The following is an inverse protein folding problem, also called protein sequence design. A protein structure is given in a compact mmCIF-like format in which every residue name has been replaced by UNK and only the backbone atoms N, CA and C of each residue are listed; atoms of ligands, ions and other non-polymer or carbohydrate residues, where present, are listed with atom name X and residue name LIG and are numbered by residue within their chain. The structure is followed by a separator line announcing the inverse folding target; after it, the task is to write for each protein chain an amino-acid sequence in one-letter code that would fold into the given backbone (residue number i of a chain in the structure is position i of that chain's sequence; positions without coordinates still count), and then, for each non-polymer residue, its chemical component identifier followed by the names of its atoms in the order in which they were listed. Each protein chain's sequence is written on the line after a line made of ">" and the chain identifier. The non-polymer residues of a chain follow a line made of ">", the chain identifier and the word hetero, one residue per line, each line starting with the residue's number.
data_IF_302793089394
#
_entry.id   IF_302793089394
#
_cell.length_a   1.000
_cell.length_b   1.000
_cell.length_c   1.000
_cell.angle_alpha   90.00
_cell.angle_beta   90.00
_cell.angle_gamma   90.00
#
_symmetry.space_group_name_H-M   'P 1'
#
loop_
_entity.id
_entity.type
_entity.pdbx_description
1 polymer ?
#
# COMPACT_ATOMS: atom_id res chain seq x y z
N UNK A 1 1.90 20.05 -16.85
CA UNK A 1 1.65 19.21 -15.42
C UNK A 1 1.71 20.25 -14.07
N UNK A 2 0.88 20.46 -13.76
CA UNK A 2 0.99 21.10 -12.66
C UNK A 2 2.34 21.31 -11.46
N UNK A 3 1.85 19.44 -11.02
CA UNK A 3 2.54 18.92 -10.18
C UNK A 3 3.77 18.57 -10.59
N UNK A 4 4.94 19.40 -11.43
CA UNK A 4 6.33 20.06 -11.76
C UNK A 4 6.72 21.42 -11.14
N UNK A 5 5.74 22.16 -11.34
CA UNK A 5 5.68 23.50 -11.02
C UNK A 5 5.58 23.81 -9.36
N UNK A 6 4.28 23.99 -8.83
CA UNK A 6 3.57 24.06 -7.80
C UNK A 6 3.61 23.28 -6.41
N UNK A 7 3.94 21.73 -6.94
CA UNK A 7 3.98 20.92 -5.98
C UNK A 7 5.42 19.82 -5.94
N UNK A 8 6.43 20.24 -6.38
CA UNK A 8 7.52 19.83 -6.35
C UNK A 8 7.92 18.08 -5.76
N UNK A 9 7.89 17.12 -6.50
CA UNK A 9 8.75 15.71 -5.79
C UNK A 9 6.78 15.14 -5.49
N UNK A 10 5.82 15.45 -5.53
CA UNK A 10 4.75 15.57 -5.17
C UNK A 10 4.22 14.03 -5.67
N UNK A 11 4.20 13.77 -7.33
CA UNK A 11 3.87 12.93 -8.07
C UNK A 11 4.11 11.58 -7.90
N UNK A 12 5.39 11.54 -6.89
CA UNK A 12 6.02 9.81 -6.37
C UNK A 12 5.16 9.66 -5.58
N UNK A 13 4.59 9.99 -5.03
CA UNK A 13 3.54 9.78 -3.51
C UNK A 13 1.83 9.09 -4.31
N UNK A 14 1.73 9.56 -5.27
CA UNK A 14 0.48 8.38 -5.65
C UNK A 14 1.09 7.33 -6.19
N UNK A 15 1.91 7.34 -6.59
CA UNK A 15 2.65 5.59 -6.97
C UNK A 15 2.75 4.88 -6.28
N UNK A 16 3.23 5.84 -4.91
CA UNK A 16 4.03 4.83 -3.34
C UNK A 16 2.58 4.60 -2.82
N UNK A 17 1.35 5.51 -2.65
CA UNK A 17 0.05 5.31 -2.31
C UNK A 17 -0.56 3.93 -2.71
N UNK A 18 -0.50 4.03 -4.05
CA UNK A 18 -1.48 2.90 -4.72
C UNK A 18 -0.24 1.22 -4.56
N UNK A 19 0.31 1.01 -4.62
CA UNK A 19 1.48 0.11 -4.00
C UNK A 19 1.48 -0.51 -2.57
N UNK A 20 1.11 1.35 -1.94
CA UNK A 20 0.60 0.56 -0.44
C UNK A 20 -0.36 0.62 -0.38
N UNK A 21 -0.95 0.31 -0.91
CA UNK A 21 -2.75 0.07 -0.69
C UNK A 21 -2.78 -1.01 -1.32
N UNK A 22 -2.28 -1.32 -2.47
CA UNK A 22 -2.10 -3.00 -2.69
C UNK A 22 -1.23 -4.32 -1.98
N UNK A 23 -0.17 -3.65 -1.00
CA UNK A 23 0.09 -4.49 -0.01
C UNK A 23 -0.82 -4.35 1.14
N UNK A 24 -1.31 -3.00 1.47
CA UNK A 24 -2.65 -3.56 2.90
C UNK A 24 -3.67 -4.36 2.47
N UNK A 25 -4.13 -4.44 0.99
CA UNK A 25 -4.79 -5.32 0.67
C UNK A 25 -4.40 -6.35 0.73
N UNK A 26 -3.58 -7.28 0.21
CA UNK A 26 -2.79 -8.04 0.34
C UNK A 26 -3.10 -8.63 1.42
N UNK A 27 -2.86 -8.05 2.66
CA UNK A 27 -2.25 -8.52 4.03
C UNK A 27 -3.85 -9.00 4.63
N UNK A 28 -5.04 -7.92 4.34
CA UNK A 28 -6.18 -7.96 4.44
C UNK A 28 -6.38 -9.50 4.04
N UNK A 29 -6.03 -9.86 2.53
CA UNK A 29 -6.66 -10.89 2.07
C UNK A 29 -6.38 -12.28 2.62
N UNK A 30 -5.13 -12.11 3.57
CA UNK A 30 -4.72 -13.61 4.17
C UNK A 30 -5.05 -13.78 5.78
N UNK A 31 -6.07 -12.77 5.50
CA UNK A 31 -7.15 -12.73 7.13
C UNK A 31 -6.39 -12.11 8.32
N UNK A 32 -5.60 -11.40 8.20
CA UNK A 32 -4.46 -10.81 9.52
C UNK A 32 -5.37 -10.50 10.65
N UNK A 33 -4.92 -11.52 11.99
CA UNK A 33 -5.44 -11.35 13.31
C UNK A 33 -5.82 -9.43 13.17
N UNK A 34 -6.91 -8.97 13.37
CA UNK A 34 -6.89 -7.83 14.49
C UNK A 34 -7.06 -6.61 12.97
N UNK A 35 -6.88 -6.95 11.59
CA UNK A 35 -6.43 -6.32 10.61
C UNK A 35 -7.73 -4.71 10.91
N UNK A 36 -8.75 -5.11 10.89
CA UNK A 36 -9.95 -3.62 10.91
C UNK A 36 -9.75 -3.52 12.23
N UNK A 37 -9.02 -3.33 13.32
CA UNK A 37 -8.78 -2.40 14.34
C UNK A 37 -6.97 -2.23 14.00
N UNK A 38 -5.98 -2.51 13.38
CA UNK A 38 -5.16 -1.83 13.20
C UNK A 38 -5.33 -0.70 12.22
N UNK A 39 -5.73 -0.93 10.76
CA UNK A 39 -6.44 0.01 10.11
C UNK A 39 -7.02 0.88 10.56
N UNK A 40 -8.16 0.91 11.29
CA UNK A 40 -8.60 2.44 12.11
C UNK A 40 -7.77 3.23 12.96
N UNK A 41 -6.58 2.19 13.46
CA UNK A 41 -5.68 3.11 14.24
C UNK A 41 -4.59 3.57 14.05
N UNK A 42 -4.53 3.27 12.28
CA UNK A 42 -3.21 3.84 11.58
C UNK A 42 -4.13 5.11 10.85
N UNK A 43 -5.70 4.90 10.58
CA UNK A 43 -6.42 5.98 10.15
C UNK A 43 -6.35 7.03 11.22
N UNK A 44 -6.71 6.38 12.69
CA UNK A 44 -6.97 8.34 13.62
C UNK A 44 -5.11 8.72 13.78
N UNK A 45 -4.21 7.92 13.61
CA UNK A 45 -3.28 8.45 14.07
C UNK A 45 -3.18 9.60 12.87
N UNK A 46 -3.03 9.23 11.89
CA UNK A 46 -3.16 10.17 10.88
C UNK A 46 -1.40 10.78 10.13
N UNK A 47 -1.31 11.79 10.40
CA UNK A 47 -0.19 12.38 9.98
C UNK A 47 1.01 12.36 11.24
N UNK A 48 0.92 11.69 12.50
CA UNK A 48 1.85 12.12 14.17
C UNK A 48 2.66 10.58 14.31
N UNK A 49 2.40 10.00 13.16
CA UNK A 49 3.64 8.83 12.83
C UNK A 49 4.16 9.12 11.76
N UNK A 50 5.76 8.43 11.47
CA UNK A 50 5.90 7.99 9.84
C UNK A 50 5.23 6.70 9.49
N UNK A 51 5.62 6.21 8.22
CA UNK A 51 4.85 5.41 7.50
C UNK A 51 5.29 3.75 8.06
N UNK A 52 6.97 3.96 8.07
CA UNK A 52 7.48 3.05 8.99
C UNK A 52 6.62 2.44 10.09
N UNK A 53 6.16 3.39 11.38
CA UNK A 53 5.56 3.22 12.58
C UNK A 53 4.42 2.58 12.03
N UNK A 54 3.66 3.49 11.33
CA UNK A 54 2.32 3.27 10.95
C UNK A 54 2.12 1.88 10.25
N UNK A 55 2.91 0.61 9.74
CA UNK A 55 3.19 -0.31 8.67
C UNK A 55 3.41 -0.92 9.50
N UNK A 56 4.08 -1.08 10.96
CA UNK A 56 4.79 -2.03 11.49
C UNK A 56 3.78 -3.30 12.02
N UNK A 57 2.16 -2.81 12.49
CA UNK A 57 1.29 -3.44 12.80
C UNK A 57 0.64 -4.44 12.04
N UNK A 58 0.69 -4.10 10.64
CA UNK A 58 0.53 -5.29 9.68
C UNK A 58 1.87 -6.00 9.31
N UNK A 59 2.74 -5.96 9.43
CA UNK A 59 3.92 -7.25 9.36
C UNK A 59 4.82 -6.13 8.08
N UNK A 60 4.32 -4.69 8.06
CA UNK A 60 4.62 -4.43 6.72
C UNK A 60 5.95 -3.58 6.95
N UNK A 61 7.45 -3.45 6.04
CA UNK A 61 8.12 -2.27 6.18
C UNK A 61 8.34 -1.66 4.48
N UNK A 62 7.91 -0.40 4.31
CA UNK A 62 8.22 -0.12 3.20
C UNK A 62 9.81 0.23 2.52
N UNK A 63 10.81 -0.17 3.42
CA UNK A 63 12.32 0.02 3.02
C UNK A 63 12.37 -1.03 2.36
N UNK A 64 11.94 -2.33 2.89
CA UNK A 64 12.52 -3.68 2.05
C UNK A 64 11.49 -3.79 1.13
N UNK A 65 12.45 -3.90 0.01
CA UNK A 65 12.17 -4.11 -1.68
C UNK A 65 10.97 -4.86 -1.72
N UNK A 66 10.94 -6.46 -1.14
CA UNK A 66 9.92 -7.48 -1.22
C UNK A 66 8.27 -7.12 -0.68
N UNK A 67 8.26 -5.80 0.19
CA UNK A 67 7.03 -5.05 0.55
C UNK A 67 6.55 -4.85 -0.73
N UNK A 68 7.04 -4.62 -1.93
CA UNK A 68 6.65 -3.90 -3.41
C UNK A 68 6.08 -4.93 -4.28
N UNK A 69 6.84 -5.98 -4.04
CA UNK A 69 6.47 -7.24 -5.00
C UNK A 69 5.12 -8.02 -4.15
N UNK A 70 4.87 -7.62 -3.05
CA UNK A 70 2.94 -8.12 -3.01
C UNK A 70 2.10 -7.41 -3.59
N UNK A 71 2.21 -6.15 -3.60
CA UNK A 71 1.94 -5.00 -4.49
C UNK A 71 1.51 -5.12 -5.86
N UNK A 72 2.85 -5.46 -6.32
CA UNK A 72 2.76 -5.77 -7.83
C UNK A 72 1.85 -6.89 -8.17
N UNK A 73 2.42 -8.20 -7.28
CA UNK A 73 1.76 -9.24 -7.49
C UNK A 73 0.39 -9.59 -7.35
N UNK A 74 -0.45 -8.51 -6.48
CA UNK A 74 -1.89 -8.06 -7.05
C UNK A 74 -2.30 -8.03 -8.24
N UNK A 75 -1.63 -6.69 -8.92
CA UNK A 75 -1.96 -6.49 -10.34
C UNK A 75 -1.91 -7.79 -11.34
N UNK A 76 -0.38 -8.19 -11.43
CA UNK A 76 -0.27 -9.01 -12.02
C UNK A 76 -1.73 -10.71 -11.94
N UNK A 77 -1.74 -10.67 -10.75
CA UNK A 77 -2.91 -11.56 -10.38
C UNK A 77 -4.47 -11.31 -11.20
N UNK A 78 -4.81 -9.87 -11.30
CA UNK A 78 -6.13 -8.85 -11.77
C UNK A 78 -5.62 -9.37 -13.62
N UNK A 79 -4.19 -9.31 -14.17
CA UNK A 79 -4.20 -9.61 -15.38
C UNK A 79 -4.68 -10.49 -16.10
N UNK A 80 -4.05 -11.88 -14.98
CA UNK A 80 -4.31 -13.06 -15.76
C UNK A 80 -5.61 -13.61 -15.50
N UNK A 81 -6.99 -13.24 -14.38
CA UNK A 81 -8.16 -12.91 -14.40
C UNK A 81 -8.52 -12.61 -15.43
N UNK A 82 -8.20 -11.37 -15.92
CA UNK A 82 -8.44 -11.06 -17.44
C UNK A 82 -8.53 -11.50 -18.51
N UNK A 83 -7.43 -12.09 -18.29
CA UNK A 83 -6.89 -12.81 -19.55
C UNK A 83 -7.67 -14.20 -19.99
N UNK A 84 -8.05 -15.10 -18.63
CA UNK A 84 -8.66 -16.17 -18.65
C UNK A 84 -10.14 -16.02 -18.88
N UNK A 85 -10.74 -14.42 -18.76
CA UNK A 85 -11.90 -14.38 -19.43
C UNK A 85 -12.28 -14.94 -20.50
N UNK A 86 -11.25 -14.90 -22.03
CA UNK A 86 -11.24 -14.69 -23.15
C UNK A 86 -11.36 -16.75 -23.92
#
# INVERSE_FOLDING_TARGET
>A
IPHFIHSPFYVYAYAFGDCLVNSLYAVYEKAHPGFAQAYFDMLKAGGTKHHRELLAPFGLDASDPTFWEAGLSLIERMIVELEGME
#
